data_IF_429361690554
#
_entry.id   IF_429361690554
#
_cell.length_a   1.000
_cell.length_b   1.000
_cell.length_c   1.000
_cell.angle_alpha   90.00
_cell.angle_beta   90.00
_cell.angle_gamma   90.00
#
_symmetry.space_group_name_H-M   'P 1'
#
loop_
_entity.id
_entity.type
_entity.pdbx_description
1 polymer ?
#
# COMPACT_ATOMS: atom_id res chain seq x y z
N UNK A 1 -0.20 -9.21 -50.54
CA UNK A 1 0.68 -7.92 -49.64
C UNK A 1 1.45 -7.70 -49.42
N UNK A 2 2.50 -8.46 -49.57
CA UNK A 2 3.71 -7.85 -50.19
C UNK A 2 3.92 -7.05 -51.65
N UNK A 3 3.13 -7.03 -52.47
CA UNK A 3 2.75 -6.58 -54.28
C UNK A 3 2.80 -4.86 -53.65
N UNK A 4 1.54 -4.57 -52.99
CA UNK A 4 1.06 -3.78 -51.95
C UNK A 4 2.58 -2.80 -51.33
N UNK A 5 3.04 -3.42 -50.99
CA UNK A 5 4.26 -2.96 -49.94
C UNK A 5 5.12 -2.51 -50.68
N UNK A 6 5.82 -3.16 -51.47
CA UNK A 6 6.59 -2.71 -53.10
C UNK A 6 6.26 -1.70 -54.00
N UNK A 7 5.16 -1.58 -54.18
CA UNK A 7 4.46 -0.49 -54.84
C UNK A 7 4.62 0.72 -54.19
N UNK A 8 4.09 1.03 -52.58
CA UNK A 8 4.68 1.95 -51.62
C UNK A 8 5.95 2.26 -51.52
N UNK A 9 6.83 1.43 -51.28
CA UNK A 9 7.98 1.62 -51.22
C UNK A 9 8.63 2.21 -52.41
N UNK A 10 8.18 1.86 -53.66
CA UNK A 10 9.01 2.89 -54.96
C UNK A 10 8.54 4.01 -54.89
N UNK A 11 7.37 4.57 -54.58
CA UNK A 11 6.85 5.89 -54.53
C UNK A 11 7.08 6.68 -53.57
N UNK A 12 8.49 6.41 -52.80
CA UNK A 12 9.06 7.16 -51.73
C UNK A 12 7.96 7.55 -50.31
N UNK A 13 6.79 6.88 -50.15
CA UNK A 13 6.47 6.53 -48.82
C UNK A 13 7.29 5.66 -47.74
N UNK A 14 8.01 6.12 -47.23
CA UNK A 14 8.11 5.40 -45.58
C UNK A 14 7.00 5.46 -44.76
N UNK A 15 6.40 3.91 -45.04
CA UNK A 15 5.62 3.39 -44.22
C UNK A 15 6.76 3.35 -42.68
N UNK A 16 6.36 4.29 -42.11
CA UNK A 16 6.81 4.66 -40.87
C UNK A 16 5.99 3.54 -39.74
N UNK A 17 6.84 2.25 -39.26
CA UNK A 17 6.24 1.04 -38.99
C UNK A 17 6.10 1.44 -37.56
N UNK A 18 6.68 2.76 -37.13
CA UNK A 18 6.89 3.61 -35.35
C UNK A 18 5.44 3.28 -35.62
N UNK A 19 4.43 2.95 -35.50
CA UNK A 19 2.85 3.39 -35.12
C UNK A 19 2.96 4.39 -33.88
N UNK A 20 2.54 5.48 -33.77
CA UNK A 20 2.36 6.64 -32.57
C UNK A 20 1.80 5.86 -31.55
N UNK A 21 0.95 4.59 -31.62
CA UNK A 21 0.15 3.75 -31.16
C UNK A 21 1.15 3.45 -29.32
N UNK A 22 2.56 3.01 -30.26
CA UNK A 22 3.23 2.06 -28.77
C UNK A 22 3.25 3.59 -27.93
N UNK A 23 3.72 4.89 -28.30
CA UNK A 23 4.28 5.99 -27.20
C UNK A 23 2.71 6.67 -26.54
N UNK A 24 1.95 6.37 -27.04
CA UNK A 24 0.33 6.99 -26.79
C UNK A 24 -0.03 5.94 -25.31
N UNK A 25 -0.05 4.81 -26.01
CA UNK A 25 -0.08 3.56 -24.85
C UNK A 25 1.17 3.59 -23.14
N UNK A 26 2.14 3.77 -23.91
CA UNK A 26 3.11 4.05 -23.10
C UNK A 26 3.21 5.53 -22.38
N UNK A 27 2.90 5.92 -22.74
CA UNK A 27 2.18 7.68 -21.81
C UNK A 27 1.01 7.73 -21.39
N UNK A 28 -0.02 7.54 -21.89
CA UNK A 28 -1.68 6.81 -21.32
C UNK A 28 -1.31 5.65 -19.59
N UNK A 29 -0.43 4.56 -19.77
CA UNK A 29 0.11 3.77 -18.72
C UNK A 29 0.68 4.67 -17.47
N UNK A 30 1.67 5.56 -18.18
CA UNK A 30 2.44 6.25 -17.26
C UNK A 30 1.68 6.91 -16.16
N UNK A 31 0.42 7.92 -16.94
CA UNK A 31 -0.27 8.92 -16.61
C UNK A 31 -1.00 8.03 -15.46
N UNK A 32 -1.86 6.94 -15.80
CA UNK A 32 -2.74 5.62 -15.15
C UNK A 32 -2.06 5.20 -13.62
N UNK A 33 -0.83 4.68 -13.87
CA UNK A 33 0.24 4.45 -12.64
C UNK A 33 0.34 5.69 -11.57
N UNK A 34 0.38 7.11 -12.53
CA UNK A 34 0.69 8.39 -11.80
C UNK A 34 -0.33 8.43 -10.69
N UNK A 35 -1.46 8.70 -11.43
CA UNK A 35 -2.95 8.71 -10.78
C UNK A 35 -3.10 7.99 -9.76
N UNK A 36 -2.98 6.60 -10.04
CA UNK A 36 -3.75 5.71 -8.81
C UNK A 36 -2.56 5.80 -8.04
N UNK A 37 -1.12 5.95 -8.22
CA UNK A 37 -0.32 6.09 -7.27
C UNK A 37 0.14 7.64 -5.83
N UNK A 38 -0.87 8.30 -7.03
CA UNK A 38 -1.43 9.92 -5.87
C UNK A 38 -2.51 9.47 -5.16
N UNK A 39 -3.46 8.66 -6.16
CA UNK A 39 -4.55 8.50 -4.87
C UNK A 39 -4.22 7.92 -3.75
N UNK A 40 -3.36 6.16 -3.77
CA UNK A 40 -3.57 4.97 -3.03
C UNK A 40 -2.21 5.74 -2.06
N UNK A 41 -0.98 7.06 -2.48
CA UNK A 41 -0.43 8.02 -1.73
C UNK A 41 -1.32 8.92 -0.76
N UNK A 42 -2.81 9.25 -1.09
CA UNK A 42 -3.09 10.24 -0.25
C UNK A 42 -4.08 9.32 0.56
N UNK A 43 -5.00 8.35 0.22
CA UNK A 43 -5.55 7.47 1.11
C UNK A 43 -4.61 6.12 2.46
N UNK A 44 -3.30 6.58 1.97
CA UNK A 44 -2.52 5.87 2.77
C UNK A 44 -1.86 6.83 3.94
N UNK A 45 -2.14 8.14 3.48
CA UNK A 45 -2.02 9.26 4.45
C UNK A 45 -2.99 9.53 5.33
N UNK A 46 -4.24 9.67 4.38
CA UNK A 46 -5.37 9.69 5.53
C UNK A 46 -5.76 8.61 6.35
N UNK A 47 -5.30 6.78 5.79
CA UNK A 47 -5.42 6.05 7.00
C UNK A 47 -4.60 6.21 7.94
N UNK A 48 -3.14 6.80 8.31
CA UNK A 48 -2.29 6.82 9.03
C UNK A 48 -2.98 7.81 10.09
N UNK A 49 -3.68 8.93 9.29
CA UNK A 49 -4.03 10.30 10.47
C UNK A 49 -5.05 9.62 11.44
N UNK A 50 -6.51 9.00 10.38
CA UNK A 50 -7.52 8.74 10.84
C UNK A 50 -7.20 7.48 12.04
N UNK A 51 -6.22 6.73 11.76
CA UNK A 51 -5.75 5.24 12.67
C UNK A 51 -5.12 6.13 14.29
N UNK A 52 -4.03 7.06 14.09
CA UNK A 52 -3.43 7.47 15.12
C UNK A 52 -4.40 8.30 15.96
N UNK A 53 -6.10 9.37 15.13
CA UNK A 53 -6.69 9.93 15.69
C UNK A 53 -7.36 8.66 16.74
N UNK A 54 -7.96 7.72 16.13
CA UNK A 54 -8.59 6.61 16.80
C UNK A 54 -7.88 5.98 17.77
N UNK A 55 -6.37 5.83 18.03
CA UNK A 55 -6.02 5.09 19.14
C UNK A 55 -5.57 5.97 20.02
N UNK A 56 -5.19 7.43 19.96
CA UNK A 56 -5.44 8.36 20.32
C UNK A 56 -6.94 8.33 21.37
N UNK A 57 -7.72 8.56 20.98
CA UNK A 57 -9.23 8.63 21.62
C UNK A 57 -9.21 7.28 22.42
N UNK A 58 -8.67 6.33 21.80
CA UNK A 58 -8.75 4.84 22.86
C UNK A 58 -8.54 4.83 23.61
N UNK A 59 -6.63 5.69 24.13
CA UNK A 59 -6.31 6.07 25.54
C UNK A 59 -6.32 6.50 25.53
N UNK A 60 -7.24 7.82 25.58
CA UNK A 60 -7.78 8.78 25.95
C UNK A 60 -9.22 8.60 27.10
N UNK A 61 -9.97 7.77 26.54
CA UNK A 61 -11.03 6.93 27.29
C UNK A 61 -10.29 6.15 28.00
N UNK A 62 -9.06 5.46 27.77
CA UNK A 62 -9.04 4.71 28.93
C UNK A 62 -8.04 5.11 30.04
N UNK A 63 -7.95 6.32 30.21
CA UNK A 63 -7.00 7.63 31.17
C UNK A 63 -7.76 7.16 32.31
N UNK A 64 -8.62 6.71 33.14
CA UNK A 64 -9.17 6.63 34.23
C UNK A 64 -8.46 5.03 34.93
N UNK A 65 -8.94 3.94 33.85
CA UNK A 65 -8.60 2.32 34.21
C UNK A 65 -6.88 2.59 33.89
N UNK A 66 -5.69 3.52 33.41
CA UNK A 66 -4.40 3.44 33.16
C UNK A 66 -4.51 3.94 34.24
N UNK A 67 -4.77 5.49 35.39
CA UNK A 67 -4.72 6.07 35.88
C UNK A 67 -4.47 4.78 37.35
N UNK A 68 -5.38 4.50 37.51
CA UNK A 68 -5.99 3.59 38.31
C UNK A 68 -4.47 2.33 38.69
N UNK A 69 -4.46 2.07 37.49
CA UNK A 69 -3.27 0.49 37.39
C UNK A 69 -1.76 1.46 37.84
N UNK A 70 -1.34 2.84 37.71
CA UNK A 70 -0.22 3.48 38.26
C UNK A 70 -0.65 3.39 39.67
N UNK A 71 -1.43 4.16 40.08
CA UNK A 71 -2.10 4.11 41.64
C UNK A 71 -1.37 2.84 42.10
N UNK A 72 -2.03 1.68 41.93
CA UNK A 72 -1.48 0.41 42.09
C UNK A 72 -0.07 -0.20 42.07
N UNK A 73 0.66 1.05 41.49
CA UNK A 73 2.00 0.60 41.51
C UNK A 73 2.47 -0.28 39.82
N UNK A 74 1.67 -0.43 38.90
CA UNK A 74 1.98 -0.91 37.69
C UNK A 74 3.11 0.15 37.21
N UNK A 75 3.70 -0.43 36.45
CA UNK A 75 5.00 0.21 35.68
C UNK A 75 4.55 0.95 34.69
N UNK A 76 4.50 2.33 33.84
CA UNK A 76 4.20 2.94 32.39
C UNK A 76 4.69 2.10 31.66
N UNK A 77 5.77 0.96 31.58
CA UNK A 77 6.52 0.61 30.83
C UNK A 77 5.67 -0.83 30.19
N UNK A 78 4.88 -1.47 31.49
CA UNK A 78 4.31 -2.47 31.04
C UNK A 78 2.47 -1.96 30.47
N UNK A 79 2.21 -0.93 31.15
CA UNK A 79 0.47 -0.34 30.69
C UNK A 79 0.92 0.08 29.15
N UNK A 80 1.81 0.40 28.70
CA UNK A 80 2.27 0.80 27.46
C UNK A 80 2.88 -0.13 26.11
N UNK A 81 3.41 -1.23 26.85
CA UNK A 81 3.53 -2.46 26.37
C UNK A 81 2.52 -3.18 25.77
N UNK A 82 1.23 -3.50 26.74
CA UNK A 82 0.07 -3.72 26.77
C UNK A 82 -0.58 -3.31 25.22
N UNK A 83 -0.78 -2.10 25.41
CA UNK A 83 -1.35 -1.25 24.43
C UNK A 83 -1.00 -1.30 22.86
N UNK A 84 0.49 -1.32 22.68
CA UNK A 84 1.39 -1.74 21.69
C UNK A 84 1.33 -2.91 21.40
N UNK A 85 1.40 -4.35 21.61
CA UNK A 85 1.35 -5.57 21.83
C UNK A 85 -0.28 -5.47 20.96
N UNK A 86 -1.59 -4.93 21.28
CA UNK A 86 -2.95 -5.43 21.16
C UNK A 86 -3.24 -4.68 19.61
N UNK A 87 -2.22 -3.45 19.29
CA UNK A 87 -2.31 -2.59 18.50
C UNK A 87 -0.87 -3.41 17.13
N UNK A 88 -0.14 -4.00 17.71
CA UNK A 88 0.62 -4.81 16.70
C UNK A 88 -0.07 -5.70 16.16
N UNK A 89 -0.96 -7.11 17.36
CA UNK A 89 -1.62 -7.96 16.84
C UNK A 89 -2.92 -7.21 15.95
N UNK A 90 -3.78 -6.48 15.84
CA UNK A 90 -4.39 -6.03 15.17
C UNK A 90 -3.95 -5.69 13.48
N UNK A 91 -3.19 -4.78 13.79
CA UNK A 91 -2.09 -4.27 12.39
C UNK A 91 -2.03 -5.51 12.01
N UNK A 92 -1.11 -6.02 12.42
CA UNK A 92 -0.82 -7.76 11.76
C UNK A 92 -1.59 -8.24 11.21
N UNK A 93 -2.78 -8.42 11.68
CA UNK A 93 -4.06 -8.91 11.02
C UNK A 93 -4.42 -8.71 10.32
N UNK A 94 -4.46 -7.10 9.44
CA UNK A 94 -5.75 -6.43 8.75
C UNK A 94 -4.23 -6.33 7.26
N UNK A 95 -2.89 -5.94 7.79
CA UNK A 95 -2.14 -5.98 6.89
C UNK A 95 -1.83 -7.46 6.41
N UNK A 96 -1.76 -8.69 6.98
CA UNK A 96 -1.41 -10.04 6.60
C UNK A 96 -2.82 -9.89 5.63
N UNK A 97 -3.69 -9.93 6.41
CA UNK A 97 -5.16 -10.16 4.94
C UNK A 97 -5.26 -9.53 3.83
N UNK A 98 -4.70 -8.52 3.71
CA UNK A 98 -4.66 -7.48 2.46
C UNK A 98 -3.37 -7.48 1.55
N UNK A 99 -2.40 -8.31 2.44
CA UNK A 99 -1.47 -8.98 1.58
C UNK A 99 -2.04 -10.52 1.08
N UNK A 100 -2.51 -10.98 1.52
CA UNK A 100 -3.14 -12.36 1.49
C UNK A 100 -4.67 -11.96 0.02
N UNK A 101 -5.05 -10.88 0.70
CA UNK A 101 -5.85 -10.42 -0.53
C UNK A 101 -5.19 -10.27 -2.15
N UNK A 102 -4.80 -9.36 -1.81
CA UNK A 102 -3.95 -9.05 -3.05
C UNK A 102 -3.32 -9.92 -4.11
N UNK A 103 -2.47 -10.92 -3.00
CA UNK A 103 -1.89 -12.01 -3.75
C UNK A 103 -2.94 -13.29 -4.40
N UNK A 104 -4.73 -13.45 -3.85
CA UNK A 104 -5.74 -14.23 -4.65
C UNK A 104 -5.70 -13.17 -5.91
N UNK A 105 -6.48 -11.80 -5.65
CA UNK A 105 -6.77 -11.39 -6.88
C UNK A 105 -5.72 -11.16 -7.71
N UNK A 106 -4.39 -11.19 -7.31
CA UNK A 106 -3.47 -11.33 -8.68
C UNK A 106 -3.66 -12.28 -9.35
N UNK A 107 -3.97 -13.45 -8.73
CA UNK A 107 -3.42 -15.04 -9.21
C UNK A 107 -5.09 -15.10 -10.38
N UNK A 108 -6.01 -14.69 -9.52
CA UNK A 108 -7.13 -14.71 -10.12
C UNK A 108 -7.56 -14.00 -11.63
N UNK A 109 -6.59 -12.71 -11.72
CA UNK A 109 -6.62 -11.89 -13.15
C UNK A 109 -5.56 -12.12 -13.46
N UNK A 110 -4.02 -13.23 -13.15
CA UNK A 110 -3.25 -14.35 -13.89
C UNK A 110 -4.48 -15.06 -14.60
N UNK A 111 -5.04 -15.68 -14.23
CA UNK A 111 -6.05 -16.59 -14.97
C UNK A 111 -6.96 -16.24 -16.28
N UNK A 112 -7.73 -15.44 -15.52
CA UNK A 112 -8.30 -14.47 -17.22
C UNK A 112 -7.09 -13.35 -18.15
N UNK A 113 -6.10 -12.95 -17.91
CA UNK A 113 -5.16 -12.29 -18.86
C UNK A 113 -4.68 -13.80 -19.50
N UNK A 114 -4.31 -14.39 -18.71
CA UNK A 114 -3.79 -15.69 -19.97
C UNK A 114 -4.94 -15.72 -21.14
N UNK A 115 -6.04 -15.66 -21.48
CA UNK A 115 -7.30 -16.09 -22.29
C UNK A 115 -6.73 -14.72 -23.12
N UNK A 116 -5.71 -13.87 -23.02
CA UNK A 116 -5.95 -12.48 -23.73
C UNK A 116 -4.59 -12.28 -24.22
N UNK A 117 -3.75 -13.35 -23.92
CA UNK A 117 -2.45 -13.53 -24.31
C UNK A 117 -1.33 -12.37 -23.18
N UNK A 118 -1.96 -11.53 -22.34
CA UNK A 118 -1.17 -10.31 -22.04
C UNK A 118 -0.34 -11.36 -20.33
N UNK A 119 0.78 -11.28 -20.57
CA UNK A 119 1.83 -12.08 -19.96
C UNK A 119 1.81 -10.74 -18.54
N UNK A 120 1.32 -11.12 -17.80
CA UNK A 120 1.12 -10.39 -16.50
C UNK A 120 2.32 -11.59 -15.17
N UNK A 121 3.61 -10.94 -14.99
CA UNK A 121 4.17 -11.84 -13.87
C UNK A 121 3.58 -12.09 -13.11
N UNK A 122 3.68 -13.28 -12.46
CA UNK A 122 2.73 -14.19 -11.49
C UNK A 122 3.31 -13.94 -9.94
N UNK A 123 4.59 -13.55 -9.72
CA UNK A 123 5.05 -13.20 -8.63
C UNK A 123 4.60 -11.45 -8.19
N UNK A 124 4.45 -11.50 -6.53
CA UNK A 124 4.99 -10.28 -6.60
C UNK A 124 6.49 -9.72 -6.44
N UNK A 125 6.56 -8.27 -7.38
CA UNK A 125 7.89 -8.08 -7.59
C UNK A 125 8.64 -7.77 -6.28
N UNK A 126 9.55 -7.89 -5.96
CA UNK A 126 10.54 -7.75 -4.92
C UNK A 126 10.66 -6.33 -4.72
N UNK A 127 10.63 -5.25 -5.31
CA UNK A 127 10.20 -3.55 -4.91
C UNK A 127 8.79 -3.35 -4.40
N UNK A 128 7.93 -4.17 -5.03
CA UNK A 128 6.55 -4.04 -4.30
C UNK A 128 6.60 -4.51 -3.15
N UNK A 129 7.22 -5.30 -2.85
CA UNK A 129 6.97 -6.38 -1.31
C UNK A 129 7.91 -5.53 -0.18
N UNK A 130 8.96 -5.08 -0.93
CA UNK A 130 9.60 -3.96 0.01
C UNK A 130 9.38 -2.90 0.44
N UNK A 131 8.54 -2.13 -0.64
CA UNK A 131 8.19 -0.88 -0.40
C UNK A 131 6.35 -1.28 0.47
N UNK A 132 5.99 -2.24 0.58
CA UNK A 132 4.97 -2.58 1.15
C UNK A 132 5.43 -2.84 3.22
N UNK A 133 6.58 -3.51 3.21
CA UNK A 133 7.31 -3.68 4.26
C UNK A 133 7.82 -2.32 4.81
N UNK A 134 8.21 -1.65 4.06
CA UNK A 134 8.99 -0.06 4.68
C UNK A 134 7.53 0.77 5.03
N UNK A 135 6.63 0.47 4.43
CA UNK A 135 5.37 1.62 4.13
C UNK A 135 5.09 1.07 5.53
N UNK A 136 4.92 -0.26 6.14
CA UNK A 136 4.27 -1.31 7.31
C UNK A 136 5.52 -0.61 8.30
N UNK A 137 6.46 -0.64 8.10
CA UNK A 137 7.74 -0.15 9.16
C UNK A 137 6.92 0.98 9.61
N UNK A 138 6.93 2.14 8.95
CA UNK A 138 6.89 3.51 8.99
C UNK A 138 5.53 3.99 9.45
N UNK A 139 4.59 3.25 9.23
CA UNK A 139 3.39 3.06 9.82
C UNK A 139 3.25 2.83 11.64
N UNK A 140 3.59 1.66 11.54
CA UNK A 140 3.98 0.97 12.84
C UNK A 140 4.72 1.87 13.90
N UNK A 141 6.08 2.44 13.55
CA UNK A 141 6.96 3.28 14.16
C UNK A 141 5.58 4.69 14.65
N UNK A 142 5.58 5.21 13.59
CA UNK A 142 4.42 6.57 13.95
C UNK A 142 3.19 6.25 14.68
N UNK A 143 2.52 5.25 14.77
CA UNK A 143 1.63 4.80 15.48
C UNK A 143 1.98 4.48 17.11
N UNK A 144 2.99 3.80 17.31
CA UNK A 144 3.52 3.53 18.66
C UNK A 144 4.41 4.51 19.39
N UNK A 145 5.19 5.31 18.45
CA UNK A 145 5.26 6.96 19.04
C UNK A 145 4.41 7.86 19.33
N UNK A 146 2.82 7.32 19.12
CA UNK A 146 1.60 8.27 19.61
C UNK A 146 1.05 7.37 20.58
N UNK A 147 1.43 6.32 20.41
CA UNK A 147 0.75 5.53 22.12
C UNK A 147 1.52 6.04 23.08
N UNK A 148 3.26 5.92 22.63
CA UNK A 148 4.00 6.15 24.21
C UNK A 148 3.42 7.87 24.66
N UNK A 149 3.30 8.64 23.48
CA UNK A 149 3.14 9.83 24.19
C UNK A 149 2.07 10.41 24.64
N UNK A 150 0.81 9.74 24.34
CA UNK A 150 -0.34 9.70 24.83
C UNK A 150 -0.52 9.22 26.61
N UNK A 151 0.32 7.75 26.87
CA UNK A 151 0.08 7.61 27.58
C UNK A 151 0.90 8.10 28.34
N UNK A 152 2.35 8.49 28.58
CA UNK A 152 3.15 9.22 29.04
C UNK A 152 2.45 10.83 29.61
N UNK A 153 1.73 11.58 28.44
CA UNK A 153 0.86 12.46 29.18
C UNK A 153 -0.47 12.05 30.56
N UNK A 154 -0.57 11.01 30.71
CA UNK A 154 -1.60 10.51 31.53
C UNK A 154 -1.20 10.12 32.78
N UNK A 155 0.27 10.31 33.25
CA UNK A 155 1.03 10.04 34.30
C UNK A 155 1.96 10.94 34.74
#
# INVERSE_FOLDING_TARGET
TEALLSFLREQGYEINRELPEHDLLNDASKWAFSIVGGIGLLLSLLSVATFSASYRLVVTRAATPVRDLLHLGFSRRIVTSAFIRRFLKLFGTVFGTSLLFTWLLKTALHGQAKSYELSIPTGLSFVTLFAAVLYAGAFVAVNVAVIRDAVRKLG
#
